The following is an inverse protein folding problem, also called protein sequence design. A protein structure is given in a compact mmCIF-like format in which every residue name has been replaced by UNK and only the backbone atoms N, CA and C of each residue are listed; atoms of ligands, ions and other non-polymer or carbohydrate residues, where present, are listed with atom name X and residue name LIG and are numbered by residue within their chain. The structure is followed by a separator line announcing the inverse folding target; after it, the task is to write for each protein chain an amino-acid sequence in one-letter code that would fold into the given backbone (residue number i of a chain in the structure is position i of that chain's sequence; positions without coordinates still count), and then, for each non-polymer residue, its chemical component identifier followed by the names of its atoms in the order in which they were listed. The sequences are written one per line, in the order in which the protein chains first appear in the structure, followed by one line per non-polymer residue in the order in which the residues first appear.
data_IF_360769918241
#
_entry.id   IF_360769918241
#
_cell.length_a   1.000
_cell.length_b   1.000
_cell.length_c   1.000
_cell.angle_alpha   90.00
_cell.angle_beta   90.00
_cell.angle_gamma   90.00
#
_symmetry.space_group_name_H-M   'P 1'
#
loop_
_entity.id
_entity.type
_entity.pdbx_description
1 polymer ?
#
# COMPACT_ATOMS: atom_id res chain seq x y z
N UNK A 1 18.92 -3.19 -13.08
CA UNK A 1 18.39 -3.68 -11.99
C UNK A 1 17.84 -2.39 -11.43
N UNK A 2 18.62 -1.95 -11.18
CA UNK A 2 18.40 -0.70 -9.48
C UNK A 2 17.23 0.50 -10.32
N UNK A 3 17.33 0.83 -12.31
CA UNK A 3 16.68 1.90 -12.20
C UNK A 3 15.33 0.97 -12.11
N UNK A 4 14.99 -0.20 -12.71
CA UNK A 4 13.69 -1.11 -12.91
C UNK A 4 12.78 -0.87 -11.24
N UNK A 5 13.80 -1.19 -10.35
CA UNK A 5 13.54 -0.84 -8.99
C UNK A 5 12.72 0.03 -8.42
N UNK A 6 13.77 1.04 -8.91
CA UNK A 6 13.13 2.74 -8.61
C UNK A 6 12.05 2.97 -8.97
N UNK A 7 11.31 2.63 -10.45
CA UNK A 7 10.27 2.91 -11.37
C UNK A 7 9.44 2.08 -10.49
N UNK A 8 9.37 0.90 -10.02
CA UNK A 8 7.84 -0.21 -9.37
C UNK A 8 7.82 0.57 -8.22
N UNK A 9 8.81 0.53 -7.37
CA UNK A 9 9.09 1.23 -6.19
C UNK A 9 8.68 2.53 -5.91
N UNK A 10 8.81 3.42 -6.53
CA UNK A 10 8.25 4.54 -7.56
C UNK A 10 6.60 4.53 -7.63
N UNK A 11 5.95 3.67 -8.56
CA UNK A 11 5.18 3.51 -9.09
C UNK A 11 4.22 3.04 -7.48
N UNK A 12 4.63 1.64 -6.78
CA UNK A 12 3.78 1.34 -5.91
C UNK A 12 3.91 2.32 -4.54
N UNK A 13 4.40 2.92 -4.47
CA UNK A 13 4.78 4.37 -3.28
C UNK A 13 3.44 5.46 -3.92
N UNK A 14 3.53 5.59 -5.23
CA UNK A 14 2.67 6.87 -5.25
C UNK A 14 1.26 5.89 -5.47
N UNK A 15 1.04 4.83 -5.83
CA UNK A 15 -0.65 3.95 -5.44
C UNK A 15 -0.63 3.97 -4.12
N UNK A 16 0.23 3.76 -3.36
CA UNK A 16 -0.31 3.39 -2.11
C UNK A 16 -0.28 4.54 -0.89
N UNK A 17 0.15 5.69 -1.08
CA UNK A 17 0.49 6.98 -0.73
C UNK A 17 -0.89 7.53 -1.30
N UNK A 18 -1.52 7.19 -2.84
CA UNK A 18 -2.94 7.81 -2.91
C UNK A 18 -3.82 7.53 -2.05
N UNK A 19 -3.89 5.99 -2.05
CA UNK A 19 -4.83 4.90 -1.11
C UNK A 19 -5.00 5.41 0.03
N UNK A 20 -3.42 5.87 0.96
CA UNK A 20 -3.60 6.10 2.33
C UNK A 20 -4.23 7.55 2.32
N UNK A 21 -3.67 8.39 1.60
CA UNK A 21 -4.29 9.90 1.89
C UNK A 21 -5.84 9.81 1.66
N UNK A 22 -6.74 9.39 0.71
CA UNK A 22 -8.25 9.22 0.68
C UNK A 22 -8.70 8.67 1.72
N UNK A 23 -8.04 7.54 2.37
CA UNK A 23 -8.52 6.95 3.79
C UNK A 23 -8.32 7.96 4.68
N UNK A 24 -6.80 8.04 4.92
CA UNK A 24 -6.47 8.54 6.35
C UNK A 24 -7.23 10.21 6.44
N UNK A 25 -6.78 11.39 5.26
CA UNK A 25 -7.10 12.59 5.31
C UNK A 25 -8.45 13.00 4.83
N UNK A 26 -9.07 12.20 3.20
CA UNK A 26 -9.77 12.64 2.45
C UNK A 26 -10.84 11.59 2.43
N UNK A 27 -11.26 10.98 4.03
CA UNK A 27 -11.80 9.64 4.25
C UNK A 27 -13.01 10.00 3.78
N UNK A 28 -13.99 11.11 3.52
CA UNK A 28 -15.31 11.43 3.57
C UNK A 28 -15.26 11.30 1.26
N UNK A 29 -14.54 11.42 0.68
CA UNK A 29 -13.66 11.28 -0.57
C UNK A 29 -13.56 9.70 -0.58
N UNK A 30 -13.03 8.95 0.17
CA UNK A 30 -12.84 7.56 0.29
C UNK A 30 -13.92 6.74 0.19
N UNK A 31 -14.39 7.51 1.14
CA UNK A 31 -16.31 6.78 1.33
C UNK A 31 -16.95 6.61 0.27
N UNK A 32 -16.84 8.04 -0.31
CA UNK A 32 -17.67 7.97 -1.55
C UNK A 32 -17.17 7.00 -2.46
N UNK A 33 -16.04 7.03 -2.51
CA UNK A 33 -15.66 6.16 -4.02
C UNK A 33 -15.24 4.92 -3.88
N UNK A 34 -14.80 3.80 -2.33
CA UNK A 34 -14.94 2.46 -2.28
C UNK A 34 -16.10 2.26 -1.54
N UNK A 35 -17.13 1.34 -1.69
CA UNK A 35 -18.29 0.95 -0.96
C UNK A 35 -17.48 -0.05 0.04
N UNK A 36 -16.68 -0.52 0.29
CA UNK A 36 -16.33 -1.12 1.47
C UNK A 36 -15.57 -0.27 2.72
N UNK A 37 -15.31 0.86 2.43
CA UNK A 37 -15.07 2.14 3.64
C UNK A 37 -16.69 2.34 4.64
N UNK A 38 -17.67 2.62 3.31
CA UNK A 38 -18.84 3.47 4.18
C UNK A 38 -19.23 2.05 5.09
N UNK A 39 -18.99 0.29 4.90
CA UNK A 39 -19.58 -0.73 6.02
C UNK A 39 -18.58 -0.98 7.06
N UNK A 40 -17.45 -0.38 6.83
CA UNK A 40 -16.16 -0.43 8.41
C UNK A 40 -16.27 0.75 8.97
N UNK A 41 -15.80 0.78 10.33
CA UNK A 41 -15.11 1.55 11.62
C UNK A 41 -14.35 2.43 10.56
N UNK A 42 -14.85 4.10 10.50
CA UNK A 42 -13.93 4.98 10.36
C UNK A 42 -12.48 5.29 11.01
N UNK A 43 -12.40 4.53 12.31
CA UNK A 43 -10.71 4.37 13.39
C UNK A 43 -10.33 3.18 12.44
N UNK A 44 -10.60 2.51 12.24
CA UNK A 44 -9.71 0.97 10.99
C UNK A 44 -9.36 1.52 9.77
N UNK A 45 -10.13 2.13 9.37
CA UNK A 45 -10.44 3.06 7.68
C UNK A 45 -8.82 3.82 7.97
N UNK A 46 -9.15 4.52 8.68
CA UNK A 46 -7.85 5.72 9.11
C UNK A 46 -6.63 5.62 9.51
N UNK A 47 -6.53 4.29 10.20
CA UNK A 47 -5.54 3.52 10.71
C UNK A 47 -4.92 2.99 9.59
N UNK A 48 -5.56 1.95 8.64
CA UNK A 48 -5.05 1.64 7.17
C UNK A 48 -4.44 2.54 6.38
N UNK A 49 -4.77 3.30 6.27
CA UNK A 49 -4.61 4.64 5.61
C UNK A 49 -3.06 5.28 6.19
N UNK A 50 -3.06 5.45 7.56
CA UNK A 50 -1.98 5.97 8.29
C UNK A 50 -0.82 4.54 7.80
N UNK A 51 -1.05 3.79 7.92
CA UNK A 51 -0.08 2.30 7.93
C UNK A 51 0.52 2.43 6.33
N UNK A 52 -0.42 2.85 5.38
CA UNK A 52 -0.31 2.51 3.60
C UNK A 52 0.95 4.55 3.67
N UNK A 53 0.86 5.49 4.13
CA UNK A 53 1.49 6.32 4.05
C UNK A 53 2.62 6.18 4.55
N UNK A 54 3.00 5.62 5.90
CA UNK A 54 3.93 5.15 6.41
C UNK A 54 4.88 4.32 5.91
N UNK A 55 4.24 3.40 5.02
CA UNK A 55 5.01 2.02 4.27
C UNK A 55 5.26 3.22 2.73
N UNK A 56 4.56 3.77 2.38
CA UNK A 56 4.68 4.79 0.61
C UNK A 56 6.12 5.64 1.54
N UNK A 57 6.23 6.17 2.55
CA UNK A 57 7.66 6.84 3.06
C UNK A 57 8.87 5.92 3.28
N UNK A 58 8.79 4.94 4.03
CA UNK A 58 9.15 3.84 4.20
C UNK A 58 10.15 3.13 2.72
N UNK A 59 9.32 3.05 1.91
CA UNK A 59 9.84 2.60 0.59
C UNK A 59 11.07 3.40 -0.22
N UNK A 60 10.16 4.88 0.26
CA UNK A 60 11.14 5.53 -0.82
C UNK A 60 12.41 6.79 0.08
N UNK A 61 11.99 6.82 1.36
CA UNK A 61 13.20 7.70 2.24
C UNK A 61 14.18 7.12 2.36
N UNK A 62 14.35 5.33 3.02
CA UNK A 62 15.51 5.06 3.44
C UNK A 62 16.82 5.01 2.77
N UNK A 63 16.23 4.22 0.68
CA UNK A 63 16.64 4.19 -0.19
C UNK A 63 17.36 5.41 -0.57
N UNK A 64 16.53 6.41 -0.43
CA UNK A 64 16.55 7.98 -1.52
C UNK A 64 17.44 8.41 -0.80
N UNK A 65 17.30 8.36 0.58
CA UNK A 65 18.39 9.28 1.64
C UNK A 65 19.53 8.77 1.44
N UNK A 66 19.84 7.45 1.41
CA UNK A 66 21.32 6.33 1.97
C UNK A 66 21.11 6.30 3.42
N UNK A 67 19.98 6.33 4.37
CA UNK A 67 19.75 6.18 5.53
C UNK A 67 19.16 4.77 5.92
N UNK A 68 19.79 4.02 6.71
CA UNK A 68 18.80 2.64 6.63
C UNK A 68 18.17 1.92 5.52
N UNK A 69 19.00 1.74 4.42
CA UNK A 69 18.10 1.08 3.45
C UNK A 69 17.58 -0.10 3.48
N UNK A 70 17.47 -1.00 4.78
CA UNK A 70 16.90 -1.85 5.22
C UNK A 70 15.43 -2.59 5.62
N UNK A 71 15.16 -0.78 5.69
CA UNK A 71 13.79 -0.80 5.95
C UNK A 71 12.80 -0.28 4.74
N UNK A 72 13.71 -0.58 3.48
CA UNK A 72 12.88 -0.46 2.38
C UNK A 72 12.15 -1.85 2.32
N UNK A 73 12.89 -2.35 2.08
CA UNK A 73 12.17 -4.24 2.15
C UNK A 73 11.52 -4.72 3.29
N UNK A 74 11.18 -4.15 4.55
CA UNK A 74 10.82 -4.29 5.62
C UNK A 74 9.58 -3.65 5.32
N UNK A 75 9.36 -2.09 4.62
CA UNK A 75 8.16 -1.69 4.59
C UNK A 75 7.40 -2.06 3.01
N UNK A 76 8.21 -3.13 2.50
CA UNK A 76 7.52 -3.27 1.48
C UNK A 76 6.61 -4.93 1.79
N UNK A 77 7.09 -5.67 2.36
CA UNK A 77 6.92 -6.63 3.38
C UNK A 77 5.69 -6.54 3.99
N UNK A 78 5.81 -4.97 5.08
CA UNK A 78 4.40 -4.86 5.85
C UNK A 78 2.94 -3.94 4.74
N UNK A 79 3.69 -3.68 3.90
CA UNK A 79 2.40 -3.23 2.86
C UNK A 79 1.81 -4.37 1.85
N UNK A 80 2.69 -5.45 1.70
CA UNK A 80 2.27 -6.84 1.13
C UNK A 80 1.06 -7.72 2.32
N UNK A 81 1.89 -7.36 3.52
CA UNK A 81 0.62 -7.55 4.42
C UNK A 81 -0.89 -7.05 4.76
N UNK A 82 -0.47 -5.57 4.11
CA UNK A 82 -1.55 -5.28 4.72
C UNK A 82 -2.30 -5.33 3.26
N UNK A 83 -2.26 -5.05 2.06
CA UNK A 83 -2.25 -5.34 1.04
C UNK A 83 -3.31 -6.69 0.44
N UNK A 84 -2.63 -7.91 1.03
CA UNK A 84 -3.01 -9.01 1.27
C UNK A 84 -4.39 -9.30 2.18
N UNK A 85 -3.97 -8.60 3.40
CA UNK A 85 -5.01 -8.83 3.97
C UNK A 85 -6.35 -8.08 3.64
N UNK A 86 -6.27 -6.69 2.93
CA UNK A 86 -7.24 -6.48 2.16
C UNK A 86 -7.90 -7.26 0.63
N UNK A 87 -7.22 -8.17 0.21
CA UNK A 87 -7.55 -8.57 -0.96
C UNK A 87 -8.72 -9.73 -0.04
N UNK A 88 -7.99 -10.49 0.76
CA UNK A 88 -8.25 -11.47 1.82
C UNK A 88 -10.04 -11.40 1.91
N UNK A 89 -10.22 -9.63 2.51
CA UNK A 89 -11.48 -8.81 3.17
C UNK A 89 -12.15 -8.58 1.80
N UNK A 90 -11.67 -8.41 0.30
CA UNK A 90 -12.78 -8.09 -0.69
C UNK A 90 -12.95 -9.44 -1.31
N UNK A 91 -12.25 -10.79 -1.01
CA UNK A 91 -12.84 -12.25 -1.31
C UNK A 91 -14.37 -12.21 -0.46
N UNK A 92 -14.62 -12.43 0.83
CA UNK A 92 -14.88 -12.38 2.01
C UNK A 92 -16.37 -11.60 1.23
N UNK A 93 -16.36 -10.42 0.69
CA UNK A 93 -17.38 -9.53 0.10
C UNK A 93 -17.50 -9.40 -1.26
N UNK A 94 -16.81 -10.80 -1.48
CA UNK A 94 -17.47 -11.18 -3.37
C UNK A 94 -17.30 -9.72 -4.18
N UNK A 95 -16.30 -8.71 -3.46
CA UNK A 95 -15.92 -7.33 -4.34
C UNK A 95 -14.84 -7.45 -5.18
N UNK A 96 -15.00 -8.56 -6.35
CA UNK A 96 -13.68 -9.27 -7.09
C UNK A 96 -13.31 -8.15 -8.11
N UNK A 97 -13.74 -7.26 -8.71
CA UNK A 97 -13.04 -5.84 -9.13
C UNK A 97 -11.98 -5.14 -8.18
N UNK A 98 -12.14 -5.25 -7.25
CA UNK A 98 -10.87 -4.03 -6.17
C UNK A 98 -9.89 -5.17 -6.04
N UNK A 99 -9.97 -6.91 -5.87
CA UNK A 99 -9.29 -7.66 -5.78
C UNK A 99 -7.72 -7.99 -6.95
N UNK A 100 -8.11 -7.15 -8.12
CA UNK A 100 -7.54 -6.67 -9.20
C UNK A 100 -6.42 -5.90 -8.92
N UNK A 101 -6.63 -4.98 -8.52
CA UNK A 101 -5.87 -3.99 -7.99
C UNK A 101 -4.69 -4.19 -6.54
N UNK A 102 -5.68 -5.37 -5.69
CA UNK A 102 -4.59 -5.50 -4.79
C UNK A 102 -3.52 -6.80 -5.13
N UNK A 103 -4.12 -7.91 -5.79
CA UNK A 103 -2.79 -8.74 -6.66
C UNK A 103 -1.28 -7.87 -6.93
N UNK A 104 -2.04 -6.88 -8.54
CA UNK A 104 -0.99 -5.94 -8.77
C UNK A 104 -0.09 -5.41 -7.33
N UNK A 105 -0.38 -4.79 -6.59
CA UNK A 105 0.20 -3.89 -5.45
C UNK A 105 1.03 -4.74 -4.89
N UNK A 106 -0.18 -6.09 -4.62
CA UNK A 106 0.89 -7.39 -3.86
C UNK A 106 2.65 -7.35 -4.76
N UNK A 107 2.29 -7.67 -5.99
CA UNK A 107 2.94 -8.29 -6.99
C UNK A 107 4.20 -7.20 -7.01
N UNK A 108 4.05 -6.06 -6.83
CA UNK A 108 4.66 -4.64 -7.29
C UNK A 108 5.86 -4.91 -5.53
N UNK A 109 5.23 -4.89 -4.62
CA UNK A 109 5.75 -5.07 -2.92
C UNK A 109 6.42 -6.40 -2.87
N UNK A 110 5.59 -7.57 -3.22
CA UNK A 110 6.55 -8.40 -3.14
C UNK A 110 8.57 -8.51 -3.87
N UNK A 111 7.84 -8.09 -5.48
CA UNK A 111 8.92 -7.80 -6.66
C UNK A 111 10.49 -6.62 -5.64
N UNK A 112 9.37 -5.43 -4.98
CA UNK A 112 10.69 -4.50 -4.21
C UNK A 112 11.17 -5.13 -3.02
N UNK A 113 10.68 -5.71 -2.08
CA UNK A 113 11.02 -6.18 -1.34
C UNK A 113 12.38 -7.43 -1.60
N UNK A 114 12.04 -8.02 -2.48
CA UNK A 114 12.81 -9.21 -2.79
C UNK A 114 14.10 -8.86 -3.83
N UNK A 115 13.86 -7.50 -4.77
CA UNK A 115 14.51 -6.93 -5.19
C UNK A 115 15.72 -5.98 -4.24
N UNK A 116 15.31 -5.76 -3.25
CA UNK A 116 16.00 -4.91 -2.04
C UNK A 116 16.32 -5.62 -1.03
N UNK A 117 16.33 -6.98 -1.10
CA UNK A 117 16.70 -7.87 -0.03
C UNK A 117 18.45 -8.44 -0.64
#
# INVERSE_FOLDING_TARGET
MNIALWIVQGLLALGVLYSGWMKAIQYEKGAAAWGWVKGMPKSLVVSIGVLELLGALGLLLPEGTGIAPALTPIAAIALAAVVLSGALFHIFRKEYREIGINVVFLALAVFVAVGRL
#
